data_IF_723287620487
#
_entry.id   IF_723287620487
#
_cell.length_a   1.000
_cell.length_b   1.000
_cell.length_c   1.000
_cell.angle_alpha   90.00
_cell.angle_beta   90.00
_cell.angle_gamma   90.00
#
_symmetry.space_group_name_H-M   'P 1'
#
loop_
_entity.id
_entity.type
_entity.pdbx_description
1 polymer ?
#
# COMPACT_ATOMS: atom_id res chain seq x y z
N UNK A 1 9.57 -4.23 -26.93
CA UNK A 1 8.89 -4.50 -25.11
C UNK A 1 9.12 -2.60 -25.10
N UNK A 2 7.98 -2.57 -24.17
CA UNK A 2 7.61 -1.09 -23.92
C UNK A 2 7.20 -0.98 -22.59
N UNK A 3 8.13 -0.38 -21.64
CA UNK A 3 7.77 -0.50 -20.53
C UNK A 3 6.93 1.11 -20.04
N UNK A 4 6.09 0.75 -19.14
CA UNK A 4 5.20 1.38 -18.72
C UNK A 4 5.62 1.81 -17.39
N UNK A 5 5.06 3.18 -16.75
CA UNK A 5 5.31 3.79 -15.11
C UNK A 5 4.46 2.57 -14.39
N UNK A 6 4.88 1.81 -13.34
CA UNK A 6 4.70 0.90 -13.03
C UNK A 6 3.14 1.78 -11.47
N UNK A 7 3.40 0.88 -10.51
CA UNK A 7 2.26 1.74 -9.40
C UNK A 7 2.77 2.76 -8.29
N UNK A 8 3.74 3.48 -8.94
CA UNK A 8 4.70 4.28 -8.18
C UNK A 8 4.17 5.29 -8.95
N UNK A 9 4.60 6.48 -7.74
CA UNK A 9 4.23 7.93 -8.75
C UNK A 9 5.68 8.45 -9.24
N UNK A 10 6.86 8.34 -8.99
CA UNK A 10 8.21 8.19 -9.83
C UNK A 10 8.44 6.96 -9.82
N UNK A 11 9.35 6.66 -10.86
CA UNK A 11 10.67 5.77 -11.31
C UNK A 11 11.83 5.71 -10.02
N UNK A 12 12.07 4.68 -9.84
CA UNK A 12 13.18 4.38 -8.98
C UNK A 12 14.20 5.41 -9.15
N UNK A 13 14.63 5.28 -10.43
CA UNK A 13 15.69 6.39 -11.35
C UNK A 13 15.75 7.85 -11.31
N UNK A 14 14.13 7.95 -11.18
CA UNK A 14 13.83 9.83 -10.78
C UNK A 14 14.23 10.07 -10.07
N UNK A 15 14.03 9.85 -8.75
CA UNK A 15 14.71 10.30 -6.94
C UNK A 15 15.89 9.62 -6.76
N UNK A 16 16.40 10.41 -7.18
CA UNK A 16 18.35 10.06 -6.55
C UNK A 16 19.09 11.51 -5.99
N UNK A 17 20.07 11.27 -5.45
CA UNK A 17 20.73 12.25 -4.56
C UNK A 17 21.32 12.99 -6.22
N UNK A 18 22.56 14.01 -5.70
CA UNK A 18 22.79 14.71 -6.51
C UNK A 18 24.16 14.07 -7.38
N UNK A 19 24.56 12.92 -6.77
CA UNK A 19 25.19 11.94 -6.59
C UNK A 19 24.95 11.14 -8.04
N UNK A 20 23.86 10.63 -7.92
CA UNK A 20 23.28 9.47 -8.71
C UNK A 20 22.86 7.97 -7.62
N UNK A 21 23.01 8.78 -6.18
CA UNK A 21 22.91 7.36 -5.34
C UNK A 21 21.22 7.77 -4.72
N UNK A 22 20.80 6.06 -4.36
CA UNK A 22 19.70 6.45 -3.93
C UNK A 22 19.52 7.09 -2.17
N UNK A 23 18.96 7.47 -2.13
CA UNK A 23 17.96 7.68 -0.63
C UNK A 23 17.83 6.92 0.40
N UNK A 24 18.47 6.82 1.75
CA UNK A 24 18.81 5.66 2.98
C UNK A 24 17.76 6.41 3.88
N UNK A 25 17.01 7.58 3.79
CA UNK A 25 16.79 8.32 4.71
C UNK A 25 15.49 8.92 4.18
N UNK A 26 14.05 9.20 5.10
CA UNK A 26 12.71 9.28 4.04
C UNK A 26 12.72 11.09 3.86
N UNK A 27 13.19 11.93 5.08
CA UNK A 27 13.14 12.81 5.40
C UNK A 27 13.79 13.81 3.67
N UNK A 28 14.89 13.62 3.77
CA UNK A 28 15.64 13.84 1.90
C UNK A 28 15.18 13.24 0.86
N UNK A 29 14.57 12.06 0.99
CA UNK A 29 14.06 11.56 0.04
C UNK A 29 12.69 11.96 -0.31
N UNK A 30 11.40 12.54 0.22
CA UNK A 30 10.32 12.90 0.34
C UNK A 30 10.42 14.37 -0.13
N UNK A 31 11.41 15.02 0.15
CA UNK A 31 11.78 16.39 0.11
C UNK A 31 11.96 16.65 -1.92
N UNK A 32 12.53 15.76 -2.19
CA UNK A 32 12.88 15.64 -3.43
C UNK A 32 11.64 14.96 -4.17
N UNK A 33 11.27 13.93 -3.89
CA UNK A 33 9.72 13.02 -4.41
C UNK A 33 8.97 14.25 -4.74
N UNK A 34 8.57 15.23 -3.64
CA UNK A 34 7.67 15.82 -3.42
C UNK A 34 7.15 16.53 -4.94
N UNK A 35 8.67 17.52 -4.95
CA UNK A 35 8.41 18.65 -5.81
C UNK A 35 8.57 17.52 -7.18
N UNK A 36 9.20 17.14 -7.54
CA UNK A 36 9.40 15.81 -8.27
C UNK A 36 8.00 15.72 -9.57
N UNK A 37 7.18 14.89 -9.12
CA UNK A 37 5.74 14.29 -9.29
C UNK A 37 5.13 15.73 -10.47
N UNK A 38 5.51 15.59 -11.58
CA UNK A 38 4.53 15.92 -12.40
C UNK A 38 3.47 14.93 -13.35
N UNK A 39 2.27 15.63 -13.10
CA UNK A 39 1.01 14.54 -13.25
C UNK A 39 1.32 14.05 -14.77
N UNK A 40 1.53 12.25 -14.82
CA UNK A 40 0.79 11.75 -15.56
C UNK A 40 -0.41 11.10 -15.18
N UNK A 41 -1.38 11.67 -15.55
CA UNK A 41 -2.87 10.94 -15.28
C UNK A 41 -3.17 9.81 -16.39
N UNK A 42 -3.03 8.57 -15.36
CA UNK A 42 -3.81 7.62 -16.69
C UNK A 42 -5.16 8.01 -17.12
N UNK A 43 -5.43 8.70 -18.24
CA UNK A 43 -6.83 9.09 -18.82
C UNK A 43 -7.69 7.61 -19.41
N UNK A 44 -8.79 7.60 -18.43
CA UNK A 44 -9.53 6.60 -18.96
C UNK A 44 -9.97 6.72 -20.57
N UNK A 45 -9.06 5.41 -21.37
CA UNK A 45 -8.91 5.31 -22.37
C UNK A 45 -10.38 5.20 -23.14
N UNK A 46 -10.99 6.32 -24.01
CA UNK A 46 -12.26 6.36 -24.30
C UNK A 46 -12.75 5.52 -25.41
N UNK A 47 -11.60 5.16 -26.64
CA UNK A 47 -11.19 4.09 -27.24
C UNK A 47 -11.86 2.51 -26.92
N UNK A 48 -11.44 2.04 -25.69
CA UNK A 48 -11.63 0.36 -25.45
C UNK A 48 -13.22 0.40 -26.49
N UNK A 49 -14.18 0.79 -26.67
CA UNK A 49 -15.43 0.45 -26.89
C UNK A 49 -15.26 -0.23 -28.32
N UNK A 50 -14.67 0.12 -29.14
CA UNK A 50 -13.97 0.18 -30.65
C UNK A 50 -12.52 -1.04 -30.67
N UNK A 51 -12.52 -1.98 -29.98
CA UNK A 51 -11.52 -2.86 -29.71
C UNK A 51 -12.60 -4.39 -29.75
N UNK A 52 -12.32 -4.52 -31.40
CA UNK A 52 -12.80 -5.57 -31.71
C UNK A 52 -12.67 -6.91 -30.86
N UNK A 53 -13.37 -8.06 -31.14
CA UNK A 53 -13.21 -9.03 -30.11
C UNK A 53 -12.25 -9.83 -30.80
N UNK A 54 -10.99 -9.97 -30.18
CA UNK A 54 -9.58 -10.69 -30.53
C UNK A 54 -10.41 -12.17 -30.33
N UNK A 55 -10.90 -13.15 -30.66
CA UNK A 55 -11.30 -14.39 -30.89
C UNK A 55 -9.76 -15.10 -30.26
N UNK A 56 -9.36 -15.79 -30.20
CA UNK A 56 -8.37 -16.92 -29.27
C UNK A 56 -7.63 -16.89 -29.76
N UNK A 57 -6.71 -15.75 -29.08
CA UNK A 57 -5.23 -15.50 -29.12
C UNK A 57 -4.60 -16.37 -27.97
N UNK A 58 -4.74 -16.68 -27.46
CA UNK A 58 -4.66 -17.78 -26.31
C UNK A 58 -5.07 -19.16 -26.23
N UNK A 59 -4.59 -20.23 -26.87
CA UNK A 59 -5.13 -21.45 -26.20
C UNK A 59 -5.06 -22.14 -25.18
N UNK A 60 -4.32 -21.77 -24.29
CA UNK A 60 -3.89 -22.17 -23.01
C UNK A 60 -5.10 -20.68 -21.99
N UNK A 61 -6.10 -21.10 -22.00
CA UNK A 61 -7.11 -20.25 -20.60
C UNK A 61 -6.52 -20.48 -19.35
N UNK A 62 -5.83 -20.31 -18.27
CA UNK A 62 -5.49 -20.25 -17.01
C UNK A 62 -7.16 -20.05 -16.39
N UNK A 63 -7.00 -21.24 -15.55
CA UNK A 63 -8.04 -21.29 -14.97
C UNK A 63 -7.89 -20.52 -13.95
N UNK A 64 -9.34 -19.54 -13.61
CA UNK A 64 -9.26 -18.93 -12.06
C UNK A 64 -8.74 -19.84 -10.89
N UNK A 65 -9.78 -20.58 -10.93
CA UNK A 65 -9.55 -22.06 -9.82
C UNK A 65 -7.82 -22.33 -9.31
N UNK A 66 -7.06 -22.23 -10.34
CA UNK A 66 -5.52 -22.69 -10.14
C UNK A 66 -4.84 -21.40 -9.34
N UNK A 67 -5.40 -20.22 -9.31
CA UNK A 67 -4.87 -19.22 -8.71
C UNK A 67 -5.48 -18.91 -7.27
N UNK A 68 -6.36 -19.57 -7.03
CA UNK A 68 -6.73 -19.49 -5.52
C UNK A 68 -6.45 -20.40 -4.70
N UNK A 69 -5.92 -20.26 -3.52
CA UNK A 69 -5.54 -21.26 -2.72
C UNK A 69 -6.74 -22.33 -1.81
N UNK A 70 -6.15 -23.51 -1.91
CA UNK A 70 -7.15 -24.66 -1.88
C UNK A 70 -8.28 -24.78 -0.89
N UNK A 71 -7.67 -24.32 -0.05
CA UNK A 71 -8.48 -24.05 1.40
C UNK A 71 -9.08 -22.66 1.42
N UNK A 72 -10.50 -22.53 1.53
CA UNK A 72 -11.29 -21.39 1.36
C UNK A 72 -11.39 -20.10 2.60
N UNK A 73 -9.93 -20.39 3.23
CA UNK A 73 -10.07 -19.40 4.69
C UNK A 73 -10.05 -18.11 4.09
N UNK A 74 -9.96 -17.11 2.63
CA UNK A 74 -9.89 -16.18 2.13
C UNK A 74 -11.79 -15.60 1.99
N UNK A 75 -12.33 -16.76 1.71
CA UNK A 75 -13.80 -16.34 1.37
C UNK A 75 -14.60 -15.07 2.65
N UNK A 76 -14.42 -15.46 3.74
CA UNK A 76 -15.14 -14.67 4.88
C UNK A 76 -14.33 -12.85 4.50
N UNK A 77 -13.58 -12.88 4.06
CA UNK A 77 -13.02 -11.43 3.61
C UNK A 77 -13.89 -10.80 2.24
N UNK A 78 -14.71 -11.73 2.07
CA UNK A 78 -15.78 -11.30 1.18
C UNK A 78 -16.82 -10.15 2.00
N UNK A 79 -16.76 -10.56 3.06
CA UNK A 79 -18.20 -9.65 3.88
C UNK A 79 -17.60 -8.41 3.89
N UNK A 80 -16.17 -7.75 3.73
CA UNK A 80 -15.15 -6.77 4.28
C UNK A 80 -14.64 -5.88 3.14
N UNK A 81 -14.69 -6.64 1.96
CA UNK A 81 -14.17 -6.25 0.40
C UNK A 81 -14.77 -6.48 -0.60
N UNK A 82 -14.78 -5.71 -1.71
CA UNK A 82 -15.64 -5.22 -2.77
C UNK A 82 -14.54 -4.94 -3.85
N UNK A 83 -13.76 -6.22 -4.44
CA UNK A 83 -12.49 -5.69 -5.21
C UNK A 83 -12.85 -4.78 -6.86
N UNK A 84 -13.64 -3.76 -6.90
CA UNK A 84 -13.48 -3.25 -7.44
C UNK A 84 -12.53 -1.66 -7.71
N UNK A 85 -12.70 -1.33 -9.16
CA UNK A 85 -12.55 0.10 -9.25
C UNK A 85 -13.64 0.65 -8.71
N UNK A 86 -14.29 0.80 -8.84
CA UNK A 86 -15.54 1.81 -8.36
C UNK A 86 -15.61 1.88 -7.02
N UNK A 87 -15.58 0.35 -6.11
CA UNK A 87 -15.35 0.56 -4.69
C UNK A 87 -14.43 0.98 -4.26
N UNK A 88 -13.21 1.33 -4.57
CA UNK A 88 -11.94 2.33 -4.67
C UNK A 88 -12.20 3.52 -4.66
N UNK A 89 -13.01 4.29 -6.14
CA UNK A 89 -13.19 5.55 -5.88
C UNK A 89 -14.21 5.69 -4.76
N UNK A 90 -15.60 4.99 -4.67
CA UNK A 90 -16.30 5.70 -3.70
C UNK A 90 -15.44 5.46 -1.87
N UNK A 91 -14.47 4.62 -1.72
CA UNK A 91 -13.84 4.98 -0.60
C UNK A 91 -12.90 6.22 -0.91
N UNK A 92 -11.79 6.30 -1.79
CA UNK A 92 -11.19 7.48 -1.86
C UNK A 92 -12.37 8.64 -0.99
N UNK A 93 -13.16 8.91 -2.22
CA UNK A 93 -14.52 10.18 -2.15
C UNK A 93 -14.91 10.31 -0.73
N UNK A 94 -15.50 8.64 0.08
CA UNK A 94 -15.41 8.84 1.45
C UNK A 94 -14.58 9.57 2.24
N UNK A 95 -13.93 9.10 2.15
CA UNK A 95 -12.14 9.67 2.81
C UNK A 95 -11.82 11.00 2.92
N UNK A 96 -11.73 11.45 1.40
CA UNK A 96 -11.64 12.64 1.45
C UNK A 96 -12.74 13.91 1.71
N UNK A 97 -14.24 13.82 1.35
CA UNK A 97 -15.08 14.48 2.25
C UNK A 97 -15.43 14.50 3.89
N UNK A 98 -15.06 13.06 4.26
CA UNK A 98 -15.74 12.72 5.78
C UNK A 98 -14.36 12.89 6.73
N UNK A 99 -13.00 12.26 6.26
CA UNK A 99 -12.23 11.73 7.37
C UNK A 99 -11.02 12.26 7.15
N UNK A 100 -10.69 12.87 5.84
CA UNK A 100 -9.14 13.52 5.66
C UNK A 100 -8.94 15.05 6.51
N UNK A 101 -9.59 15.62 6.65
CA UNK A 101 -9.82 16.67 7.52
C UNK A 101 -9.47 16.36 9.08
N UNK A 102 -9.84 15.19 9.92
CA UNK A 102 -9.30 14.73 11.03
C UNK A 102 -8.26 13.50 10.83
N UNK A 103 -7.80 13.02 9.51
CA UNK A 103 -7.14 12.22 9.48
C UNK A 103 -5.47 12.40 10.91
N UNK A 104 -5.22 13.26 10.60
CA UNK A 104 -3.97 14.19 11.44
C UNK A 104 -3.99 12.85 12.57
N UNK A 105 -5.35 13.10 13.36
CA UNK A 105 -5.26 12.40 14.74
C UNK A 105 -5.76 11.20 14.95
N UNK A 106 -7.05 10.88 13.75
CA UNK A 106 -7.72 9.88 14.13
C UNK A 106 -6.94 8.50 13.51
N UNK A 107 -5.74 8.46 12.61
CA UNK A 107 -5.05 7.63 11.99
C UNK A 107 -4.23 6.67 13.38
N UNK A 108 -4.40 7.59 14.10
CA UNK A 108 -2.94 7.03 15.58
C UNK A 108 -4.41 5.98 16.83
N UNK A 109 -5.47 6.15 16.19
CA UNK A 109 -6.61 5.14 17.14
C UNK A 109 -7.21 4.15 16.64
N UNK A 110 -6.69 2.73 16.33
CA UNK A 110 -6.87 1.79 15.68
C UNK A 110 -8.31 1.49 15.80
N UNK A 111 -8.75 1.63 17.20
CA UNK A 111 -10.37 1.06 17.01
C UNK A 111 -10.98 2.12 16.72
N UNK A 112 -10.84 3.25 15.82
CA UNK A 112 -11.65 4.22 15.00
C UNK A 112 -11.44 4.30 13.67
N UNK A 113 -12.58 4.23 12.62
CA UNK A 113 -12.31 4.09 11.27
C UNK A 113 -11.78 5.28 10.82
N UNK A 114 -10.49 5.89 10.89
CA UNK A 114 -9.98 6.90 10.38
C UNK A 114 -8.82 7.14 9.36
N UNK A 115 -9.19 5.70 9.08
CA UNK A 115 -8.08 5.70 7.61
C UNK A 115 -8.95 5.65 6.21
N UNK A 116 -7.60 5.88 5.38
CA UNK A 116 -8.47 5.46 3.98
C UNK A 116 -9.15 4.17 3.83
N UNK A 117 -8.31 3.36 3.87
CA UNK A 117 -8.39 1.71 3.46
C UNK A 117 -8.30 1.46 2.03
N UNK A 118 -7.65 2.14 0.96
CA UNK A 118 -7.00 2.26 0.06
C UNK A 118 -5.70 1.35 -0.44
N UNK A 119 -5.22 0.38 0.38
CA UNK A 119 -3.72 -0.17 0.81
C UNK A 119 -4.15 -1.73 0.10
N UNK A 120 -5.52 -2.64 0.07
CA UNK A 120 -5.33 -3.58 -0.61
C UNK A 120 -5.83 -2.70 -2.17
N UNK A 121 -6.45 -2.07 -2.53
CA UNK A 121 -7.23 -1.98 -3.93
C UNK A 121 -6.03 -1.04 -4.36
N UNK A 122 -4.82 -0.18 -4.00
CA UNK A 122 -3.37 0.40 -4.54
C UNK A 122 -2.95 -1.18 -4.31
N UNK A 123 -2.56 -2.05 -3.59
CA UNK A 123 -1.70 -3.28 -3.90
C UNK A 123 -1.80 -3.79 -5.24
N UNK A 124 -3.40 -4.27 -5.28
CA UNK A 124 -4.38 -4.79 -6.25
C UNK A 124 -4.21 -4.42 -7.80
N UNK A 125 -3.71 -3.00 -7.88
CA UNK A 125 -3.85 -1.72 -9.16
C UNK A 125 -5.30 -1.81 -9.67
N UNK A 126 -6.23 -1.58 -8.38
CA UNK A 126 -7.78 -1.16 -8.42
C UNK A 126 -7.42 0.28 -8.65
N UNK A 127 -7.27 0.85 -7.85
CA UNK A 127 -7.09 2.72 -7.86
C UNK A 127 -5.39 2.55 -8.50
N UNK A 128 -5.15 4.07 -9.08
CA UNK A 128 -4.02 3.80 -8.85
C UNK A 128 -3.16 5.40 -7.90
N UNK A 129 -1.96 5.23 -7.55
CA UNK A 129 -1.54 5.89 -6.14
C UNK A 129 -1.51 7.59 -6.84
N UNK A 130 -1.67 7.81 -7.83
CA UNK A 130 -1.33 9.05 -9.06
C UNK A 130 -2.45 9.84 -8.63
N UNK A 131 -3.71 8.76 -8.70
CA UNK A 131 -5.22 9.47 -8.86
C UNK A 131 -5.80 9.89 -7.23
N UNK A 132 -4.91 9.29 -6.30
CA UNK A 132 -4.81 9.80 -4.63
C UNK A 132 -4.27 10.84 -4.77
N UNK A 133 -2.93 10.87 -5.53
CA UNK A 133 -1.99 12.07 -5.29
C UNK A 133 -2.91 13.17 -5.38
N UNK A 134 -3.39 12.81 -6.80
CA UNK A 134 -4.00 14.33 -7.46
C UNK A 134 -5.47 14.75 -6.86
N UNK A 135 -6.08 13.99 -6.26
CA UNK A 135 -7.37 14.06 -5.71
C UNK A 135 -7.12 14.96 -4.14
N UNK A 136 -5.74 14.39 -3.44
CA UNK A 136 -5.27 15.06 -2.14
C UNK A 136 -5.16 16.90 -2.56
N UNK A 137 -4.43 17.02 -3.85
CA UNK A 137 -4.12 18.18 -4.47
C UNK A 137 -4.81 19.34 -4.75
N UNK A 138 -5.90 18.84 -5.11
CA UNK A 138 -6.83 19.23 -5.13
C UNK A 138 -8.30 20.41 -3.79
N UNK A 139 -7.84 19.36 -3.27
CA UNK A 139 -8.27 20.45 -2.01
C UNK A 139 -8.04 21.60 -1.68
N UNK A 140 -8.27 22.67 -1.57
CA UNK A 140 -7.92 23.43 -0.82
C UNK A 140 -8.93 24.49 -0.01
N UNK A 141 -8.33 25.10 1.22
CA UNK A 141 -6.74 25.06 1.60
C UNK A 141 -6.44 23.38 2.20
N UNK A 142 -5.12 23.75 1.99
CA UNK A 142 -4.18 21.98 2.80
C UNK A 142 -4.21 22.24 4.23
N UNK A 143 -5.15 21.28 4.46
CA UNK A 143 -4.80 21.27 6.17
C UNK A 143 -4.19 20.32 6.25
N UNK A 144 -4.00 19.80 7.90
CA UNK A 144 -2.65 18.71 8.56
C UNK A 144 -2.67 17.65 8.20
N UNK A 145 -4.45 17.24 7.86
CA UNK A 145 -4.56 15.70 8.15
C UNK A 145 -4.51 15.32 6.35
N UNK A 146 -4.84 16.44 5.58
CA UNK A 146 -4.41 16.28 4.09
C UNK A 146 -3.08 15.72 4.16
N UNK A 147 -1.87 16.83 4.54
CA UNK A 147 -0.29 16.76 4.47
C UNK A 147 0.14 15.54 5.44
N UNK A 148 -0.29 14.99 6.55
CA UNK A 148 -0.18 13.85 7.02
C UNK A 148 -0.69 12.76 6.01
N UNK A 149 -1.70 12.81 5.21
CA UNK A 149 -1.90 10.83 4.32
C UNK A 149 -0.96 11.66 3.17
N UNK A 150 -0.69 12.70 2.66
CA UNK A 150 0.41 12.57 1.52
C UNK A 150 1.80 12.27 2.02
N UNK A 151 2.13 12.66 3.25
CA UNK A 151 3.29 12.08 3.72
C UNK A 151 3.22 10.60 3.91
N UNK A 152 2.40 9.93 4.22
CA UNK A 152 2.04 8.63 4.11
C UNK A 152 2.25 7.55 2.52
N UNK A 153 1.71 8.64 2.00
CA UNK A 153 1.99 8.25 -0.42
C UNK A 153 3.85 8.22 -0.12
N UNK A 154 3.92 9.20 0.19
CA UNK A 154 5.49 9.62 0.46
C UNK A 154 6.30 8.23 0.87
N UNK A 155 6.05 7.55 2.20
CA UNK A 155 6.18 6.39 3.21
C UNK A 155 6.23 5.11 2.15
N UNK A 156 5.08 5.27 1.29
CA UNK A 156 5.10 3.78 0.62
C UNK A 156 6.06 4.06 -0.73
N UNK A 157 6.08 4.84 -1.22
CA UNK A 157 7.30 5.55 -2.82
C UNK A 157 8.48 5.79 -1.84
N UNK A 158 9.07 5.33 -1.15
CA UNK A 158 10.54 5.65 -0.10
C UNK A 158 10.41 3.71 -0.37
N UNK A 159 9.63 3.45 0.30
CA UNK A 159 9.31 1.91 0.69
C UNK A 159 9.63 1.09 -0.65
N UNK A 160 8.71 1.47 -1.72
CA UNK A 160 9.46 1.11 -2.97
C UNK A 160 10.80 0.96 -3.69
N UNK A 161 11.52 2.16 -3.45
CA UNK A 161 12.62 2.45 -4.02
C UNK A 161 13.78 2.05 -2.91
N UNK A 162 13.29 2.28 -1.50
CA UNK A 162 14.64 1.39 -0.89
C UNK A 162 14.57 -0.65 -1.58
N UNK A 163 13.29 -0.83 -1.35
CA UNK A 163 13.82 -2.11 -1.74
C UNK A 163 13.76 -2.63 -3.55
N UNK A 164 14.14 -1.55 -4.57
CA UNK A 164 14.79 -1.55 -5.32
C UNK A 164 16.06 -1.71 -5.50
N UNK A 165 16.60 -0.55 -4.75
CA UNK A 165 18.18 -0.23 -4.47
C UNK A 165 18.79 -1.24 -3.57
N UNK A 166 17.80 -1.93 -2.69
CA UNK A 166 18.45 -2.82 -1.78
C UNK A 166 17.40 -3.74 -1.42
N UNK A 167 17.49 -4.78 -2.23
CA UNK A 167 16.44 -5.94 -2.45
C UNK A 167 17.24 -7.21 -1.75
N UNK A 168 18.29 -6.65 -1.33
CA UNK A 168 18.75 -7.75 0.01
C UNK A 168 18.25 -7.76 1.37
N UNK A 169 17.78 -6.51 1.63
CA UNK A 169 16.43 -6.13 2.46
C UNK A 169 15.92 -6.88 2.77
N UNK A 170 15.06 -8.02 1.56
CA UNK A 170 14.13 -8.95 1.64
C UNK A 170 14.35 -10.09 2.11
N UNK A 171 16.06 -10.62 2.88
CA UNK A 171 15.96 -11.75 3.24
C UNK A 171 17.39 -11.27 4.31
N UNK A 172 17.54 -9.84 4.52
CA UNK A 172 18.20 -9.78 6.09
C UNK A 172 18.32 -8.09 6.30
N UNK A 173 18.83 -7.79 7.49
CA UNK A 173 19.08 -6.43 7.80
C UNK A 173 19.13 -5.52 6.63
N UNK A 174 19.06 -4.20 6.47
CA UNK A 174 19.03 -2.98 5.76
C UNK A 174 20.71 -2.64 6.70
N UNK A 175 20.26 -2.29 7.70
CA UNK A 175 21.42 -2.19 8.73
C UNK A 175 22.31 -3.41 9.65
N UNK A 176 23.47 -3.52 8.58
CA UNK A 176 24.30 -5.16 9.18
C UNK A 176 24.55 -5.16 10.47
N UNK A 177 24.59 -3.82 11.35
CA UNK A 177 24.30 -4.18 12.56
C UNK A 177 23.40 -4.76 13.64
N UNK A 178 22.16 -4.88 13.10
CA UNK A 178 21.33 -5.61 13.35
C UNK A 178 21.32 -7.41 13.16
N UNK A 179 22.43 -7.31 12.29
CA UNK A 179 22.53 -8.90 12.35
C UNK A 179 22.86 -9.52 13.52
N UNK A 180 23.47 -8.91 14.45
CA UNK A 180 24.23 -9.06 15.43
C UNK A 180 22.98 -9.16 16.64
N UNK A 181 22.32 -8.92 16.51
CA UNK A 181 21.23 -8.75 17.71
C UNK A 181 20.81 -10.34 18.03
N UNK A 182 20.58 -10.57 18.74
CA UNK A 182 20.22 -12.11 19.87
C UNK A 182 19.12 -12.55 19.32
N UNK A 183 18.82 -13.05 17.93
CA UNK A 183 17.38 -13.14 17.71
C UNK A 183 16.66 -14.85 18.38
N UNK A 184 16.08 -14.38 19.15
CA UNK A 184 15.47 -15.62 19.62
C UNK A 184 14.04 -16.66 18.56
N UNK A 185 14.75 -17.62 18.28
CA UNK A 185 13.76 -18.67 17.68
C UNK A 185 12.95 -19.55 18.09
N UNK A 186 11.80 -18.89 18.81
CA UNK A 186 11.24 -19.35 19.57
C UNK A 186 9.69 -20.23 18.84
N UNK A 187 9.41 -21.31 18.89
CA UNK A 187 8.58 -21.65 17.56
C UNK A 187 6.61 -21.57 18.88
N UNK A 188 7.15 -21.61 19.70
CA UNK A 188 5.77 -20.97 20.73
C UNK A 188 5.27 -19.84 20.84
N UNK A 189 6.23 -18.74 20.70
CA UNK A 189 5.88 -17.51 20.52
C UNK A 189 5.62 -17.03 19.45
N UNK A 190 5.75 -17.65 18.22
CA UNK A 190 5.63 -17.18 17.05
C UNK A 190 3.70 -17.68 16.69
N UNK A 191 3.73 -19.08 17.28
CA UNK A 191 2.32 -19.70 17.32
C UNK A 191 1.40 -18.75 18.15
N UNK A 192 1.76 -18.08 19.17
CA UNK A 192 0.99 -17.33 20.21
C UNK A 192 1.02 -15.99 19.10
N UNK A 193 1.92 -15.57 19.10
CA UNK A 193 2.14 -14.33 18.11
C UNK A 193 0.90 -14.41 16.60
N UNK A 194 1.27 -15.25 15.48
CA UNK A 194 0.00 -15.80 14.67
C UNK A 194 -1.44 -15.81 15.04
N UNK A 195 -1.19 -16.61 16.15
CA UNK A 195 -3.02 -16.74 16.98
C UNK A 195 -3.38 -15.37 17.67
N UNK A 196 -2.81 -14.91 17.78
CA UNK A 196 -3.33 -13.69 18.78
C UNK A 196 -3.59 -13.91 19.96
N UNK A 197 -2.49 -14.57 20.53
CA UNK A 197 -2.52 -15.22 21.90
C UNK A 197 -1.00 -15.08 22.65
N UNK A 198 -0.84 -13.59 22.24
CA UNK A 198 0.72 -13.46 23.00
C UNK A 198 0.80 -12.71 24.42
N UNK A 199 -0.86 -12.37 24.64
CA UNK A 199 -0.91 -11.38 25.85
C UNK A 199 -0.69 -10.23 25.96
N UNK A 200 -0.32 -9.85 24.92
CA UNK A 200 -0.44 -7.96 24.64
C UNK A 200 -1.88 -7.61 23.90
N UNK A 201 -2.70 -6.99 24.56
CA UNK A 201 -4.08 -6.68 24.21
C UNK A 201 -4.21 -6.46 22.48
N UNK A 202 -3.40 -4.85 22.27
CA UNK A 202 -3.12 -4.71 21.10
C UNK A 202 -2.77 -5.15 20.18
N UNK A 203 -1.46 -6.30 20.68
CA UNK A 203 -1.06 -7.18 19.45
C UNK A 203 -1.87 -8.14 18.78
N UNK A 204 -2.51 -8.99 19.97
CA UNK A 204 -3.07 -9.73 19.75
C UNK A 204 -4.64 -9.28 19.20
N UNK A 205 -5.34 -8.23 19.24
CA UNK A 205 -6.28 -7.82 18.70
C UNK A 205 -6.05 -7.37 16.79
N UNK A 206 -4.68 -6.34 16.88
CA UNK A 206 -4.35 -6.57 15.68
C UNK A 206 -4.65 -8.04 14.66
N UNK A 207 -3.79 -8.74 15.50
CA UNK A 207 -3.30 -10.35 14.63
C UNK A 207 -4.89 -11.05 14.65
N UNK A 208 -5.79 -10.78 15.28
CA UNK A 208 -7.40 -11.16 15.40
C UNK A 208 -7.67 -10.74 13.83
N UNK A 209 -7.46 -9.50 14.44
CA UNK A 209 -8.28 -8.34 12.79
C UNK A 209 -7.94 -8.95 11.74
N UNK A 210 -6.32 -8.70 11.11
CA UNK A 210 -6.01 -9.43 9.97
C UNK A 210 -6.38 -11.39 9.92
N UNK A 211 -6.07 -12.17 10.63
CA UNK A 211 -7.16 -13.18 10.20
C UNK A 211 -8.41 -13.17 9.74
N UNK A 212 -9.38 -11.94 10.34
CA UNK A 212 -10.63 -12.15 10.27
C UNK A 212 -10.91 -11.19 8.93
N UNK A 213 -10.17 -10.09 9.09
CA UNK A 213 -10.72 -9.27 7.76
C UNK A 213 -9.58 -9.48 6.43
N UNK A 214 -8.40 -9.78 6.69
CA UNK A 214 -7.30 -9.56 5.91
C UNK A 214 -6.38 -8.47 5.90
N UNK A 215 -7.38 -7.15 7.14
CA UNK A 215 -5.72 -6.05 6.75
C UNK A 215 -5.83 -5.87 8.32
N UNK A 216 -5.03 -4.97 8.91
CA UNK A 216 -4.43 -4.81 10.05
C UNK A 216 -3.92 -3.18 9.91
N UNK A 217 -4.30 -1.96 11.34
CA UNK A 217 -4.28 -0.92 10.73
C UNK A 217 -2.53 -0.75 11.25
N UNK A 218 -1.80 0.25 10.96
CA UNK A 218 -0.56 0.40 10.22
C UNK A 218 0.42 1.12 11.56
N UNK A 219 -0.35 1.05 12.66
CA UNK A 219 0.29 1.35 13.99
C UNK A 219 0.13 0.31 14.68
N UNK A 220 -0.45 -1.14 14.31
CA UNK A 220 -0.56 -2.25 15.10
C UNK A 220 0.45 -3.05 14.68
N UNK A 221 1.00 -2.82 12.72
CA UNK A 221 1.93 -3.08 11.93
C UNK A 221 3.08 -3.11 12.37
N UNK A 222 3.79 -1.97 13.28
CA UNK A 222 4.86 -1.43 13.88
C UNK A 222 5.06 -1.65 15.31
N UNK A 223 4.17 -2.90 16.21
CA UNK A 223 4.38 -3.25 16.97
C UNK A 223 5.03 -4.46 17.72
#
# INVERSE_FOLDING_TARGET
YKFFKGNVLNEYNEITKNDGTPFKVYSPFWRNAENYYIESVPQKNKSLKKLKKIKNLFKNKVKPEKILPNKNWYKKFEKYWTPSENDAGKLLQNFITKKVKDYGTLRDYPSINGTSRLSPYIRSGQIHVSLIWRKCNEIKPKNIGIKKYVNEIGWREFSHSLINYFPEMLKGNLRKEFDRFPWVKNKEFLNAWKQGMTGYPIVDAGMRQLYETGWMHNRIRMV
#
